data_IF_172911069792
#
_entry.id   IF_172911069792
#
_cell.length_a   1.000
_cell.length_b   1.000
_cell.length_c   1.000
_cell.angle_alpha   90.00
_cell.angle_beta   90.00
_cell.angle_gamma   90.00
#
_symmetry.space_group_name_H-M   'P 1'
#
loop_
_entity.id
_entity.type
_entity.pdbx_description
1 polymer ?
#
# COMPACT_ATOMS: atom_id res chain seq x y z
N UNK A 1 -7.70 -7.90 2.81
CA UNK A 1 -6.62 -8.05 1.35
C UNK A 1 -5.30 -8.69 2.13
N UNK A 2 -5.10 -10.25 1.87
CA UNK A 2 -3.53 -10.78 2.54
C UNK A 2 -2.59 -9.90 1.71
N UNK A 3 -1.59 -9.36 2.45
CA UNK A 3 0.00 -9.33 1.45
C UNK A 3 0.63 -10.04 0.12
N UNK A 4 -0.09 -10.90 0.24
CA UNK A 4 0.07 -11.99 -1.06
C UNK A 4 -0.42 -11.97 -1.80
N UNK A 5 -1.57 -11.14 -1.42
CA UNK A 5 -2.53 -10.86 -3.13
C UNK A 5 -2.29 -9.30 -3.33
N UNK A 6 -2.32 -9.17 -4.42
CA UNK A 6 -2.92 -7.56 -4.85
C UNK A 6 -3.44 -7.47 -6.02
N UNK A 7 -4.08 -5.82 -6.15
CA UNK A 7 -4.91 -5.69 -6.83
C UNK A 7 -4.26 -5.27 -7.94
N UNK A 8 -4.82 -5.91 -9.13
CA UNK A 8 -4.08 -5.39 -10.43
C UNK A 8 -5.38 -4.58 -10.90
N UNK A 9 -5.50 -3.27 -11.43
CA UNK A 9 -6.61 -2.19 -12.24
C UNK A 9 -5.80 -1.33 -13.01
N UNK A 10 -6.64 -1.56 -14.35
CA UNK A 10 -6.24 -0.09 -14.62
C UNK A 10 -7.02 1.13 -14.81
N UNK A 11 -6.30 1.72 -14.19
CA UNK A 11 -6.86 2.93 -13.42
C UNK A 11 -7.36 2.93 -12.16
N UNK A 12 -7.27 3.71 -10.89
CA UNK A 12 -7.73 3.24 -9.72
C UNK A 12 -7.96 4.87 -9.02
N UNK A 13 -9.04 4.87 -8.41
CA UNK A 13 -9.52 6.07 -7.84
C UNK A 13 -10.53 5.49 -6.20
N UNK A 14 -9.65 6.24 -5.28
CA UNK A 14 -9.91 5.59 -3.98
C UNK A 14 -11.02 6.94 -3.47
N UNK A 15 -12.29 6.80 -2.92
CA UNK A 15 -13.18 7.37 -2.67
C UNK A 15 -12.49 7.99 -1.14
N UNK A 16 -13.51 9.43 -0.71
CA UNK A 16 -13.30 10.13 0.37
C UNK A 16 -13.74 9.52 1.25
N UNK A 17 -13.20 8.68 2.38
CA UNK A 17 -13.81 7.73 3.47
C UNK A 17 -13.43 6.92 3.06
N UNK A 18 -13.19 5.87 1.89
CA UNK A 18 -12.68 4.40 1.98
C UNK A 18 -11.13 4.03 2.85
N UNK A 19 -11.69 3.09 3.67
CA UNK A 19 -10.50 2.49 4.78
C UNK A 19 -9.48 1.40 4.32
N UNK A 20 -8.01 1.59 4.74
CA UNK A 20 -7.53 0.23 4.38
C UNK A 20 -7.53 -0.51 5.47
N UNK A 21 -7.77 -1.95 5.31
CA UNK A 21 -7.71 -3.15 6.03
C UNK A 21 -6.51 -3.60 6.39
N UNK A 22 -5.92 -3.15 7.36
CA UNK A 22 -4.72 -3.43 8.24
C UNK A 22 -4.77 -4.91 8.93
N UNK A 23 -5.81 -5.64 8.82
CA UNK A 23 -6.05 -7.16 8.59
C UNK A 23 -5.30 -8.39 8.18
N UNK A 24 -5.23 -7.23 6.58
CA UNK A 24 -4.43 -8.11 5.85
C UNK A 24 -3.04 -7.71 5.63
N UNK A 25 -2.78 -7.21 6.29
CA UNK A 25 -1.26 -7.23 6.85
C UNK A 25 -0.73 -8.47 7.28
N UNK A 26 0.76 -8.83 6.77
CA UNK A 26 1.27 -9.86 7.42
C UNK A 26 1.77 -10.00 9.02
N UNK A 27 1.76 -10.72 9.92
CA UNK A 27 2.05 -10.39 11.48
C UNK A 27 3.21 -11.12 11.51
N UNK A 28 4.28 -11.52 10.20
CA UNK A 28 5.79 -11.80 11.23
C UNK A 28 6.67 -11.31 10.63
N UNK A 29 7.63 -10.72 11.44
CA UNK A 29 8.84 -10.17 11.52
C UNK A 29 9.43 -10.22 9.74
N UNK A 30 9.24 -8.91 9.10
CA UNK A 30 9.84 -9.15 7.89
C UNK A 30 11.14 -7.96 8.12
N UNK A 31 11.57 -8.48 6.70
CA UNK A 31 13.12 -8.07 6.14
C UNK A 31 12.31 -6.44 6.29
N UNK A 32 13.36 -5.80 6.75
CA UNK A 32 13.55 -4.31 6.58
C UNK A 32 13.90 -4.06 4.96
N UNK A 33 13.25 -2.90 4.26
CA UNK A 33 13.33 -3.02 2.72
C UNK A 33 12.29 -3.72 1.82
N UNK A 34 11.85 -4.68 2.50
CA UNK A 34 10.68 -5.76 1.17
C UNK A 34 9.45 -4.97 1.41
N UNK A 35 9.12 -4.91 -0.03
CA UNK A 35 8.53 -3.68 -0.64
C UNK A 35 7.18 -4.82 -0.99
N UNK A 36 5.96 -4.26 -0.81
CA UNK A 36 4.55 -4.98 -1.31
C UNK A 36 4.51 -4.46 -2.13
N UNK A 37 3.51 -4.88 -2.98
CA UNK A 37 2.69 -3.76 -4.20
C UNK A 37 1.21 -4.27 -4.10
N UNK A 38 0.41 -3.28 -3.11
CA UNK A 38 -1.48 -3.49 -2.71
C UNK A 38 -1.44 -3.73 -3.81
N UNK A 39 -1.85 -2.49 -4.78
CA UNK A 39 -2.63 -2.11 -6.06
C UNK A 39 -1.49 -1.72 -6.80
N UNK A 40 -1.38 -2.96 -8.04
CA UNK A 40 -0.47 -2.80 -9.44
C UNK A 40 -1.54 -2.06 -10.51
N UNK A 41 -1.90 -0.58 -10.11
CA UNK A 41 -2.26 0.24 -11.21
C UNK A 41 -1.34 0.02 -12.68
N UNK A 42 -2.23 -0.11 -14.00
CA UNK A 42 -1.63 -0.60 -14.86
C UNK A 42 -2.02 0.50 -15.85
N UNK A 43 -2.36 1.52 -15.49
CA UNK A 43 -2.87 3.12 -16.41
C UNK A 43 -1.33 3.66 -16.10
N UNK A 44 -1.37 4.98 -17.14
CA UNK A 44 -0.65 5.57 -17.18
C UNK A 44 -1.07 6.94 -16.02
N UNK A 45 -2.20 6.92 -15.33
CA UNK A 45 -2.48 8.29 -14.57
C UNK A 45 -2.46 7.27 -13.01
N UNK A 46 -1.81 8.02 -12.60
CA UNK A 46 -1.91 8.31 -10.88
C UNK A 46 -2.92 7.28 -10.53
N UNK A 47 -2.77 7.09 -9.53
CA UNK A 47 -3.99 6.44 -8.02
C UNK A 47 -4.72 7.95 -7.44
N UNK A 48 -5.72 8.04 -8.08
CA UNK A 48 -6.52 9.43 -7.53
C UNK A 48 -7.12 8.81 -5.96
N UNK A 49 -7.18 10.09 -5.10
CA UNK A 49 -7.17 9.73 -3.64
C UNK A 49 -6.70 8.99 -2.80
N UNK A 50 -7.09 9.07 -1.86
CA UNK A 50 -5.62 7.80 -0.47
C UNK A 50 -6.86 7.24 0.00
N UNK A 51 -6.48 6.19 1.10
CA UNK A 51 -7.34 5.88 2.13
C UNK A 51 -7.21 6.84 3.06
N UNK A 52 -8.58 7.01 4.10
CA UNK A 52 -8.73 7.65 5.06
C UNK A 52 -7.96 7.16 6.07
N UNK A 53 -7.74 6.03 6.59
CA UNK A 53 -6.13 5.78 7.20
C UNK A 53 -4.90 5.18 6.86
N UNK A 54 -4.57 5.72 5.29
CA UNK A 54 -3.55 4.88 5.05
C UNK A 54 -3.20 6.64 3.88
N UNK A 55 -2.13 7.59 4.17
CA UNK A 55 -2.07 8.55 3.93
C UNK A 55 -0.53 8.24 2.96
N UNK A 56 -0.36 9.49 2.02
CA UNK A 56 1.09 8.91 0.78
C UNK A 56 2.45 9.52 1.95
N UNK A 57 2.97 8.83 1.41
CA UNK A 57 4.51 8.64 2.77
C UNK A 57 4.22 8.42 4.06
N UNK A 58 3.27 7.57 4.46
CA UNK A 58 2.72 8.04 6.09
C UNK A 58 3.84 6.63 6.69
N UNK A 59 4.01 6.39 7.82
CA UNK A 59 4.78 5.49 8.54
C UNK A 59 3.80 4.63 9.27
N UNK A 60 3.31 3.47 10.10
CA UNK A 60 2.49 3.09 10.89
C UNK A 60 3.43 2.01 11.14
N UNK A 61 2.46 1.12 12.36
CA UNK A 61 2.86 -0.61 12.96
C UNK A 61 1.52 -1.39 12.66
N UNK A 62 2.14 -2.41 12.06
CA UNK A 62 1.50 -3.03 12.07
C UNK A 62 1.84 -4.87 12.96
N UNK A 63 1.61 -5.54 13.93
CA UNK A 63 1.99 -6.34 14.47
C UNK A 63 3.66 -6.09 14.84
N UNK A 64 4.52 -6.67 13.76
CA UNK A 64 6.12 -6.95 14.67
C UNK A 64 6.68 -5.71 13.49
N UNK A 65 6.33 -5.26 12.76
CA UNK A 65 6.61 -4.48 11.45
C UNK A 65 6.24 -2.65 11.56
N UNK A 66 7.22 -2.23 11.05
CA UNK A 66 7.01 -0.75 10.50
C UNK A 66 7.10 -0.94 9.24
N UNK A 67 5.75 -0.43 8.52
CA UNK A 67 5.81 0.29 7.25
C UNK A 67 5.60 1.73 7.06
N UNK A 68 5.88 1.90 5.47
CA UNK A 68 6.13 3.32 5.02
C UNK A 68 5.27 2.78 3.64
N UNK A 69 3.99 3.79 3.36
CA UNK A 69 3.36 3.61 2.50
C UNK A 69 3.67 4.42 1.36
N UNK A 70 3.23 4.41 0.10
CA UNK A 70 4.11 5.18 -1.31
C UNK A 70 2.90 4.98 -2.12
N UNK A 71 1.72 5.95 -2.39
CA UNK A 71 0.71 5.99 -4.12
C UNK A 71 2.07 5.66 -5.25
N UNK A 72 2.64 6.15 -5.31
CA UNK A 72 3.54 6.22 -6.22
C UNK A 72 4.40 5.31 -6.68
N UNK A 73 4.24 3.83 -6.41
CA UNK A 73 5.34 2.93 -5.85
C UNK A 73 5.81 2.45 -7.46
N UNK A 74 6.13 1.39 -7.12
CA UNK A 74 6.24 0.80 -8.34
C UNK A 74 6.96 1.44 -9.79
N UNK A 75 6.19 0.93 -11.05
CA UNK A 75 6.13 2.03 -12.11
C UNK A 75 6.04 4.08 -11.69
N UNK A 76 5.33 4.01 -10.34
CA UNK A 76 5.46 5.46 -10.48
C UNK A 76 4.18 5.59 -9.96
N UNK A 77 2.65 4.77 -9.91
CA UNK A 77 1.72 5.10 -10.15
C UNK A 77 0.95 3.50 -9.45
N UNK A 78 1.43 2.76 -8.28
CA UNK A 78 0.95 1.56 -7.65
C UNK A 78 0.77 1.98 -6.10
N UNK A 79 0.17 1.51 -5.74
CA UNK A 79 0.36 1.42 -3.91
C UNK A 79 1.02 0.43 -3.28
N UNK A 80 2.06 0.56 -2.49
CA UNK A 80 3.33 0.06 -2.24
C UNK A 80 3.29 0.20 -0.77
N UNK A 81 3.51 -0.81 0.02
CA UNK A 81 4.21 -0.77 1.47
C UNK A 81 5.40 -1.26 1.65
N UNK A 82 6.62 -0.49 2.06
CA UNK A 82 7.45 -0.85 2.10
C UNK A 82 8.09 -1.20 3.77
N UNK A 83 8.87 -2.10 4.09
CA UNK A 83 8.97 -1.96 5.46
C UNK A 83 10.31 -1.50 5.77
N UNK A 84 9.95 -0.95 6.65
CA UNK A 84 10.97 -0.11 7.75
C UNK A 84 11.42 0.13 9.24
N UNK A 85 12.83 0.14 9.18
CA UNK A 85 13.19 0.61 10.72
C UNK A 85 12.51 0.86 11.85
#
# INVERSE_FOLDING_TARGET
>A
MPLADQVIANGVTIESGAQFDFNAVDNKRLTVGTTFIVINNTSANPISGTFGNLADNSTFTVGLNNYQSSYEGGDGNDLTLTVVP
#
